data_IF_615331896906
#
_entry.id   IF_615331896906
#
_cell.length_a   1.000
_cell.length_b   1.000
_cell.length_c   1.000
_cell.angle_alpha   90.00
_cell.angle_beta   90.00
_cell.angle_gamma   90.00
#
_symmetry.space_group_name_H-M   'P 1'
#
loop_
_entity.id
_entity.type
_entity.pdbx_description
1 polymer ?
#
# COMPACT_ATOMS: atom_id res chain seq x y z
N UNK A 1 -20.66 -12.30 22.23
CA UNK A 1 -20.20 -12.88 21.02
C UNK A 1 -19.14 -11.20 20.45
N UNK A 2 -18.16 -10.76 20.25
CA UNK A 2 -17.36 -9.84 19.82
C UNK A 2 -17.73 -9.90 18.48
N UNK A 3 -18.52 -8.33 18.01
CA UNK A 3 -18.51 -8.41 16.44
C UNK A 3 -17.46 -7.62 15.78
N UNK A 4 -16.33 -8.37 15.31
CA UNK A 4 -14.51 -7.68 14.88
C UNK A 4 -15.19 -6.49 13.54
N UNK A 5 -14.87 -5.32 13.30
CA UNK A 5 -15.20 -4.41 12.46
C UNK A 5 -14.66 -5.06 11.15
N UNK A 6 -15.67 -5.01 10.52
CA UNK A 6 -15.20 -5.90 9.00
C UNK A 6 -14.29 -4.91 8.31
N UNK A 7 -13.47 -5.42 7.41
CA UNK A 7 -11.77 -4.96 7.20
C UNK A 7 -12.99 -4.24 5.59
N UNK A 8 -12.44 -3.00 5.50
CA UNK A 8 -12.92 -2.54 3.67
C UNK A 8 -12.59 -3.13 2.78
N UNK A 9 -12.97 -3.75 1.46
CA UNK A 9 -12.27 -3.82 0.38
C UNK A 9 -10.91 -3.22 0.21
N UNK A 10 -10.96 -2.09 0.45
CA UNK A 10 -9.30 -1.00 0.42
C UNK A 10 -8.86 -1.84 1.16
N UNK A 11 -8.55 -1.97 2.72
CA UNK A 11 -7.71 -2.77 3.54
C UNK A 11 -7.18 -3.96 3.51
N UNK A 12 -8.48 -5.25 2.68
CA UNK A 12 -8.20 -6.16 2.09
C UNK A 12 -6.94 -6.50 1.29
N UNK A 13 -7.10 -5.19 0.54
CA UNK A 13 -6.29 -5.36 -0.70
C UNK A 13 -4.84 -5.19 -0.64
N UNK A 14 -4.84 -3.67 0.52
CA UNK A 14 -3.10 -2.98 0.89
C UNK A 14 -2.73 -3.63 1.44
N UNK A 15 -3.51 -4.63 1.92
CA UNK A 15 -2.93 -5.81 3.24
C UNK A 15 -1.64 -6.92 2.45
N UNK A 16 -2.49 -6.84 0.83
CA UNK A 16 -1.30 -8.32 0.26
C UNK A 16 -0.35 -7.45 -0.15
N UNK A 17 0.21 -5.71 0.21
CA UNK A 17 1.24 -5.28 -0.14
C UNK A 17 2.44 -5.21 0.75
N UNK A 18 3.89 -5.02 0.27
CA UNK A 18 4.56 -4.72 1.06
C UNK A 18 4.27 -3.41 2.09
N UNK A 19 4.71 -2.98 2.83
CA UNK A 19 4.53 -1.83 3.67
C UNK A 19 5.61 -1.01 3.89
N UNK A 20 5.86 -0.25 2.75
CA UNK A 20 6.89 0.51 3.13
C UNK A 20 6.89 2.42 4.13
N UNK A 21 8.10 2.57 4.61
CA UNK A 21 7.84 4.01 5.41
C UNK A 21 8.74 5.26 4.81
N UNK A 22 8.55 6.46 5.30
CA UNK A 22 9.09 7.60 4.27
C UNK A 22 10.42 7.19 3.98
N UNK A 23 11.50 7.16 5.51
CA UNK A 23 13.04 6.76 5.46
C UNK A 23 13.68 5.29 4.45
N UNK A 24 12.88 4.53 4.58
CA UNK A 24 12.85 3.28 3.92
C UNK A 24 12.48 4.11 2.01
N UNK A 25 11.76 4.44 1.99
CA UNK A 25 11.87 5.25 0.31
C UNK A 25 12.61 6.23 0.35
N UNK A 26 13.02 6.80 1.21
CA UNK A 26 14.20 8.01 0.95
C UNK A 26 15.74 7.12 0.33
N UNK A 27 15.67 6.36 1.48
CA UNK A 27 16.68 5.32 1.45
C UNK A 27 16.88 4.43 -0.08
N UNK A 28 16.02 3.56 -0.42
CA UNK A 28 15.58 3.32 -1.85
C UNK A 28 16.15 4.57 -2.96
N UNK A 29 15.46 5.68 -2.85
CA UNK A 29 15.96 6.23 -4.05
C UNK A 29 17.25 6.69 -4.04
N UNK A 30 17.98 7.01 -2.49
CA UNK A 30 19.45 7.66 -2.57
C UNK A 30 20.52 6.12 -3.07
N UNK A 31 19.69 5.04 -2.97
CA UNK A 31 20.46 3.55 -3.42
C UNK A 31 20.15 3.29 -5.39
N UNK A 32 19.37 3.97 -5.54
CA UNK A 32 19.02 4.04 -6.57
C UNK A 32 17.92 2.85 -6.68
N UNK A 33 17.71 2.31 -5.95
CA UNK A 33 16.83 0.96 -5.98
C UNK A 33 15.32 1.42 -6.98
N UNK A 34 15.09 0.40 -7.67
CA UNK A 34 14.09 0.34 -8.56
C UNK A 34 12.97 -0.16 -7.51
N UNK A 35 11.84 0.16 -7.51
CA UNK A 35 10.43 0.51 -6.56
C UNK A 35 9.42 0.47 -7.03
N UNK A 36 8.30 0.02 -7.20
CA UNK A 36 6.87 0.73 -7.31
C UNK A 36 6.24 0.47 -6.27
N UNK A 37 6.07 1.94 -6.10
CA UNK A 37 5.25 2.12 -4.56
C UNK A 37 3.73 2.71 -5.03
N UNK A 38 2.61 2.21 -4.08
CA UNK A 38 1.54 2.51 -4.54
C UNK A 38 1.49 3.46 -2.71
N UNK A 39 1.25 5.12 -2.79
CA UNK A 39 0.38 6.02 -1.86
C UNK A 39 -0.90 6.08 -2.12
N UNK A 40 -1.55 5.50 -1.03
CA UNK A 40 -3.33 5.60 -1.39
C UNK A 40 -3.56 5.90 0.21
N UNK A 41 -5.06 6.31 0.12
CA UNK A 41 -5.55 5.90 1.21
C UNK A 41 -7.38 5.54 1.14
N UNK A 42 -8.09 4.81 2.11
CA UNK A 42 -9.25 4.25 1.96
C UNK A 42 -10.71 5.92 2.19
N UNK A 43 -10.33 6.87 2.48
CA UNK A 43 -10.84 7.51 2.72
C UNK A 43 -11.20 8.52 1.26
N UNK A 44 -9.87 8.17 0.44
CA UNK A 44 -9.55 8.42 -1.31
C UNK A 44 -11.15 7.79 -2.15
N UNK A 45 -11.71 8.20 -2.85
CA UNK A 45 -12.70 7.93 -3.80
C UNK A 45 -12.03 6.64 -4.86
N UNK A 46 -11.11 7.82 -5.93
CA UNK A 46 -10.12 7.09 -6.89
C UNK A 46 -9.22 6.72 -6.50
N UNK A 47 -8.62 6.35 -4.82
CA UNK A 47 -7.65 5.17 -4.60
C UNK A 47 -8.56 4.04 -4.25
N UNK A 48 -9.46 3.94 -3.71
CA UNK A 48 -10.66 2.90 -3.75
C UNK A 48 -11.11 2.08 -4.80
N UNK A 49 -11.27 3.18 -6.20
CA UNK A 49 -11.79 2.32 -7.15
C UNK A 49 -10.13 2.03 -8.28
N UNK A 50 -9.22 2.74 -7.68
CA UNK A 50 -7.90 2.42 -8.50
C UNK A 50 -7.28 1.04 -7.58
N UNK A 51 -7.26 1.00 -6.49
CA UNK A 51 -6.25 -0.62 -5.53
C UNK A 51 -6.58 -1.85 -6.33
N UNK A 52 -8.00 -2.32 -6.86
CA UNK A 52 -8.51 -3.36 -7.46
C UNK A 52 -7.73 -4.18 -8.32
N UNK A 53 -7.52 -2.90 -9.72
CA UNK A 53 -6.72 -3.05 -10.93
C UNK A 53 -5.79 -3.00 -10.29
N UNK A 54 -4.71 -2.17 -9.84
CA UNK A 54 -3.55 -2.48 -9.38
C UNK A 54 -3.19 -3.90 -8.77
N UNK A 55 -3.58 -3.90 -7.89
CA UNK A 55 -4.09 -5.63 -7.70
C UNK A 55 -4.03 -6.66 -8.16
N UNK A 56 -4.98 -6.55 -9.08
CA UNK A 56 -5.11 -7.93 -10.56
C UNK A 56 -4.11 -7.82 -11.45
N UNK A 57 -3.04 -6.10 -11.66
CA UNK A 57 -1.83 -6.52 -12.50
C UNK A 57 -1.27 -6.44 -12.03
N UNK A 58 -0.57 -6.45 -10.57
CA UNK A 58 0.71 -6.70 -9.81
C UNK A 58 0.52 -8.42 -10.27
N UNK A 59 -0.78 -9.05 -8.98
CA UNK A 59 -0.84 -10.68 -9.79
C UNK A 59 -0.97 -10.96 -11.20
N UNK A 60 -1.11 -10.75 -12.10
CA UNK A 60 -0.79 -11.02 -13.51
C UNK A 60 1.02 -10.70 -14.08
N UNK A 61 1.70 -10.12 -13.59
CA UNK A 61 2.71 -9.50 -14.10
C UNK A 61 3.39 -9.96 -12.57
N UNK A 62 2.81 -10.48 -11.23
CA UNK A 62 4.20 -10.99 -10.49
C UNK A 62 5.17 -10.04 -10.02
N UNK A 63 4.77 -8.77 -9.99
CA UNK A 63 5.31 -7.13 -9.85
C UNK A 63 5.31 -6.84 -8.11
N UNK A 64 6.27 -6.99 -7.54
CA UNK A 64 5.94 -6.66 -6.08
C UNK A 64 5.79 -4.94 -6.00
N UNK A 65 4.36 -4.41 -4.95
CA UNK A 65 3.89 -3.35 -4.90
C UNK A 65 4.34 -3.45 -3.46
N UNK A 66 4.67 -2.00 -3.11
CA UNK A 66 5.04 -1.33 -2.26
C UNK A 66 4.11 -0.63 -1.68
N UNK A 67 3.47 -0.43 -0.68
CA UNK A 67 2.31 0.27 0.26
C UNK A 67 2.55 1.41 1.26
N UNK A 68 3.15 2.38 0.47
CA UNK A 68 2.76 3.82 1.38
C UNK A 68 1.98 4.09 1.80
N UNK A 69 1.67 3.25 3.44
CA UNK A 69 0.25 3.90 3.96
C UNK A 69 0.48 5.11 4.52
N UNK A 70 -0.64 6.24 5.38
CA UNK A 70 -0.38 7.13 5.87
C UNK A 70 -0.17 6.85 7.27
N UNK A 71 -0.22 6.06 7.66
CA UNK A 71 -0.04 5.36 9.31
C UNK A 71 1.18 4.60 9.42
N UNK A 72 2.45 5.41 9.64
CA UNK A 72 3.50 4.97 10.47
C UNK A 72 4.53 5.92 10.38
N UNK A 73 4.30 7.33 10.32
CA UNK A 73 5.12 8.03 11.15
C UNK A 73 5.05 8.21 12.51
N UNK A 74 5.87 6.97 12.50
CA UNK A 74 6.73 6.40 14.29
C UNK A 74 7.79 7.23 14.25
N UNK A 75 7.98 8.56 14.12
CA UNK A 75 9.12 9.25 14.49
C UNK A 75 9.35 9.70 15.99
N UNK A 76 9.64 8.38 17.14
CA UNK A 76 9.30 8.30 18.25
C UNK A 76 10.94 7.91 18.68
#
# INVERSE_FOLDING_TARGET
MVNLPQKSEYKKIVEKFQVINVLETENAVQNKEELLIYAGRETCPSCVEFVPVLSSAAEKTHTKIYYLGATHSKNR
#
